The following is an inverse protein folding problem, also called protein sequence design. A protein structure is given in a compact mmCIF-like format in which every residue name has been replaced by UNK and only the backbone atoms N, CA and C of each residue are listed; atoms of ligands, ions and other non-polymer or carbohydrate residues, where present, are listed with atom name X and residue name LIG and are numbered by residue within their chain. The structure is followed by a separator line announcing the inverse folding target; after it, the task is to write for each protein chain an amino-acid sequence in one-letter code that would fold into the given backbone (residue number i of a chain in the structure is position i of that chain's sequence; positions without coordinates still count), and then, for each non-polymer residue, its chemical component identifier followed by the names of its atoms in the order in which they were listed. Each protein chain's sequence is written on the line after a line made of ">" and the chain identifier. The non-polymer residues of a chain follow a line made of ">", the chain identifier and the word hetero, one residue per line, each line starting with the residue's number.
data_IF_091471031310
#
_entry.id   IF_091471031310
#
_cell.length_a   1.000
_cell.length_b   1.000
_cell.length_c   1.000
_cell.angle_alpha   90.00
_cell.angle_beta   90.00
_cell.angle_gamma   90.00
#
_symmetry.space_group_name_H-M   'P 1'
#
loop_
_entity.id
_entity.type
_entity.pdbx_description
1 polymer ?
#
# COMPACT_ATOMS: atom_id res chain seq x y z
N UNK A 1 11.91 84.01 37.89
CA UNK A 1 12.43 83.32 39.16
C UNK A 1 11.83 81.98 39.69
N UNK A 2 12.10 81.30 39.12
CA UNK A 2 11.70 79.62 39.26
C UNK A 2 10.37 79.58 39.42
N UNK A 3 9.44 78.84 38.42
CA UNK A 3 8.30 78.15 38.35
C UNK A 3 8.41 76.85 38.96
N UNK A 4 7.17 76.28 40.07
CA UNK A 4 6.77 75.21 40.55
C UNK A 4 5.90 74.63 38.65
N UNK A 5 5.63 73.11 38.09
CA UNK A 5 5.00 72.58 38.69
C UNK A 5 4.56 71.11 39.43
N UNK A 6 3.61 70.51 40.39
CA UNK A 6 3.56 69.36 40.47
C UNK A 6 3.59 68.05 39.91
N UNK A 7 3.37 67.28 40.04
CA UNK A 7 3.38 65.69 40.03
C UNK A 7 3.17 64.90 38.20
N UNK A 8 3.91 63.84 38.04
CA UNK A 8 3.36 62.76 37.34
C UNK A 8 4.26 61.58 36.99
N UNK A 9 3.61 60.29 37.75
CA UNK A 9 4.16 59.26 37.79
C UNK A 9 3.86 58.68 36.28
N UNK A 10 5.95 58.06 36.19
CA UNK A 10 5.81 57.73 34.79
C UNK A 10 5.95 56.14 35.34
N UNK A 11 4.52 55.60 35.23
CA UNK A 11 4.83 53.97 35.30
C UNK A 11 5.36 53.08 34.11
N UNK A 12 6.01 52.07 34.19
CA UNK A 12 6.40 51.00 33.26
C UNK A 12 5.33 50.70 32.17
N UNK A 13 5.78 50.23 31.14
CA UNK A 13 5.07 49.32 30.11
C UNK A 13 5.92 49.14 28.87
N UNK A 14 7.14 48.60 29.31
CA UNK A 14 7.53 48.33 27.86
C UNK A 14 6.56 47.16 27.30
N UNK A 15 5.52 47.86 25.89
CA UNK A 15 4.89 47.02 25.32
C UNK A 15 5.48 46.03 24.46
N UNK A 16 5.72 44.47 25.11
CA UNK A 16 6.80 43.83 23.77
C UNK A 16 5.38 43.06 23.01
N UNK A 17 5.45 43.32 21.52
CA UNK A 17 4.59 42.95 20.83
C UNK A 17 4.66 41.65 20.40
N UNK A 18 3.98 40.30 21.07
CA UNK A 18 4.49 38.91 20.53
C UNK A 18 3.48 38.93 19.71
N UNK A 19 4.06 38.73 18.33
CA UNK A 19 3.37 38.78 16.92
C UNK A 19 3.42 37.22 17.13
N UNK A 20 2.05 36.68 17.46
CA UNK A 20 2.26 35.02 17.57
C UNK A 20 1.97 34.90 15.76
N UNK A 21 3.10 34.30 14.93
CA UNK A 21 2.95 34.36 13.61
C UNK A 21 2.38 32.74 13.98
N UNK A 22 1.25 32.70 13.72
CA UNK A 22 0.04 31.87 13.24
C UNK A 22 0.62 31.05 12.01
N UNK A 23 1.73 30.90 11.80
CA UNK A 23 1.93 29.92 10.85
C UNK A 23 0.94 28.50 10.82
N UNK A 24 0.04 28.55 9.83
CA UNK A 24 -1.11 27.35 9.75
C UNK A 24 -0.39 26.75 8.83
N UNK A 25 0.29 25.52 9.24
CA UNK A 25 0.72 24.38 8.38
C UNK A 25 -0.73 23.98 7.56
N UNK A 26 -0.95 25.20 6.44
CA UNK A 26 -0.96 24.24 4.98
C UNK A 26 -0.55 23.08 4.86
N UNK A 27 -1.08 22.49 4.73
CA UNK A 27 -1.06 20.68 4.75
C UNK A 27 -1.25 20.87 3.24
N UNK A 28 -0.74 20.97 1.88
CA UNK A 28 -1.27 20.71 0.64
C UNK A 28 -1.14 19.26 0.34
N UNK A 29 -1.81 18.53 1.33
CA UNK A 29 -2.13 17.38 0.60
C UNK A 29 -3.47 16.50 0.00
N UNK A 30 -3.35 15.42 -0.56
CA UNK A 30 -4.25 14.51 -1.00
C UNK A 30 -5.77 15.00 -0.35
N UNK A 31 -5.53 14.51 1.20
CA UNK A 31 -6.74 14.80 1.87
C UNK A 31 -7.90 16.05 1.93
N UNK A 32 -6.69 17.23 2.25
CA UNK A 32 -7.35 18.39 1.55
C UNK A 32 -7.88 19.15 0.86
N UNK A 33 -7.97 18.02 -0.65
CA UNK A 33 -8.64 18.47 -1.92
C UNK A 33 -10.31 17.51 -1.46
N UNK A 34 -10.26 16.54 -0.85
CA UNK A 34 -11.45 15.96 -0.18
C UNK A 34 -12.01 16.98 0.97
N UNK A 35 -11.32 17.30 1.68
CA UNK A 35 -12.06 17.77 2.72
C UNK A 35 -12.65 19.65 2.09
N UNK A 36 -11.64 20.32 1.13
CA UNK A 36 -11.80 21.35 0.21
C UNK A 36 -13.20 21.37 -0.31
N UNK A 37 -13.32 20.27 -0.68
CA UNK A 37 -14.62 19.57 -1.53
C UNK A 37 -15.75 19.54 -0.74
N UNK A 38 -15.54 18.77 -0.11
CA UNK A 38 -17.21 18.42 1.23
C UNK A 38 -17.57 20.12 1.77
N UNK A 39 -16.22 20.89 2.27
CA UNK A 39 -16.82 22.48 2.79
C UNK A 39 -17.32 23.11 2.24
N UNK A 40 -17.17 23.43 0.43
CA UNK A 40 -17.53 23.79 -0.34
C UNK A 40 -19.18 23.48 -0.85
N UNK A 41 -19.20 21.73 -0.76
CA UNK A 41 -20.76 21.50 -1.31
C UNK A 41 -21.33 21.91 0.23
N UNK A 42 -20.84 21.70 1.66
CA UNK A 42 -21.88 21.82 2.91
C UNK A 42 -22.34 23.10 3.23
N UNK A 43 -21.74 24.36 2.53
CA UNK A 43 -21.81 25.46 2.78
C UNK A 43 -22.52 26.19 0.86
N UNK A 44 -22.75 25.50 0.04
CA UNK A 44 -23.55 25.54 -0.96
C UNK A 44 -25.38 25.09 -0.24
N UNK A 45 -25.27 23.91 0.39
CA UNK A 45 -26.34 23.38 0.86
C UNK A 45 -26.70 23.92 2.19
N UNK A 46 -26.19 24.66 2.98
CA UNK A 46 -26.19 25.61 3.99
C UNK A 46 -26.42 24.69 5.17
N UNK A 47 -25.31 23.40 5.19
CA UNK A 47 -25.17 22.76 6.55
C UNK A 47 -23.99 22.65 6.76
N UNK A 48 -23.94 21.69 7.65
CA UNK A 48 -22.90 21.43 8.96
C UNK A 48 -22.36 20.19 7.78
N UNK A 49 -21.10 20.03 7.71
CA UNK A 49 -20.26 18.61 7.29
C UNK A 49 -20.08 17.96 8.08
N UNK A 50 -21.07 16.58 7.57
CA UNK A 50 -21.41 15.03 8.20
C UNK A 50 -19.27 14.44 7.92
N UNK A 51 -19.63 14.00 9.61
CA UNK A 51 -18.14 13.86 9.92
C UNK A 51 -18.43 11.97 10.02
N UNK A 52 -17.62 10.96 9.39
CA UNK A 52 -17.33 10.06 9.83
C UNK A 52 -15.81 10.04 10.22
N UNK A 53 -16.06 8.73 11.29
CA UNK A 53 -14.79 8.34 12.10
C UNK A 53 -14.33 6.63 11.03
N UNK A 54 -12.74 7.12 10.59
CA UNK A 54 -12.30 5.98 9.71
C UNK A 54 -11.20 5.49 10.42
N UNK A 55 -10.97 4.00 10.79
CA UNK A 55 -9.39 3.87 10.81
C UNK A 55 -8.89 2.67 9.74
N UNK A 56 -7.52 3.12 9.68
CA UNK A 56 -7.39 2.30 8.64
C UNK A 56 -6.65 0.78 8.91
N UNK A 57 -6.98 -0.31 8.80
CA UNK A 57 -6.67 -1.56 9.35
C UNK A 57 -5.44 -1.52 8.82
N UNK A 58 -4.19 -1.90 9.88
CA UNK A 58 -2.95 -1.27 9.28
C UNK A 58 -2.47 -3.27 8.99
N UNK A 59 -1.35 -2.96 8.18
CA UNK A 59 -0.53 -4.68 7.90
C UNK A 59 -0.20 -5.19 9.92
N UNK A 60 -0.62 -6.71 9.60
CA UNK A 60 -0.29 -7.15 10.95
C UNK A 60 1.28 -7.28 11.00
N UNK A 61 1.31 -7.27 12.39
CA UNK A 61 2.71 -7.25 12.80
C UNK A 61 3.73 -8.50 12.11
N UNK A 62 4.90 -8.72 11.44
CA UNK A 62 5.98 -9.57 11.11
C UNK A 62 5.92 -11.04 11.74
N UNK A 63 5.82 -10.84 12.91
CA UNK A 63 6.03 -11.95 13.93
C UNK A 63 4.35 -12.58 13.82
N UNK A 64 3.42 -12.37 13.74
CA UNK A 64 2.10 -12.83 13.37
C UNK A 64 2.01 -13.32 12.24
N UNK A 65 2.60 -13.00 11.04
CA UNK A 65 2.49 -13.82 9.86
C UNK A 65 3.56 -14.70 9.41
N UNK A 66 5.04 -14.61 10.57
CA UNK A 66 5.98 -15.35 10.66
C UNK A 66 5.12 -16.94 10.24
N UNK A 67 5.23 -18.00 9.77
CA UNK A 67 5.14 -19.32 9.62
C UNK A 67 6.26 -19.94 9.98
N UNK A 68 5.79 -20.53 11.00
CA UNK A 68 7.47 -21.58 11.83
C UNK A 68 7.25 -22.66 10.23
N UNK A 69 8.83 -23.06 10.13
CA UNK A 69 9.52 -23.99 8.89
C UNK A 69 10.56 -24.99 10.04
N UNK A 70 10.32 -26.32 10.07
CA UNK A 70 10.96 -26.95 11.02
C UNK A 70 12.06 -27.35 9.86
N UNK A 71 13.37 -27.15 10.74
CA UNK A 71 14.39 -27.46 9.81
C UNK A 71 14.75 -28.74 9.83
N UNK A 72 15.86 -28.58 9.08
CA UNK A 72 15.59 -30.52 8.74
C UNK A 72 17.24 -30.64 8.89
N UNK A 73 17.41 -31.37 10.20
CA UNK A 73 18.56 -31.70 10.63
C UNK A 73 19.38 -32.97 9.19
N UNK A 74 20.48 -32.56 8.65
CA UNK A 74 20.87 -33.51 7.90
C UNK A 74 22.00 -34.36 8.98
N UNK A 75 22.04 -35.31 9.04
CA UNK A 75 22.71 -36.20 9.76
C UNK A 75 23.86 -35.97 8.65
N UNK A 76 24.99 -36.29 9.80
CA UNK A 76 26.28 -36.60 9.03
C UNK A 76 26.63 -37.01 7.48
N UNK A 77 25.89 -36.69 6.42
CA UNK A 77 26.13 -37.17 5.20
C UNK A 77 27.60 -37.50 4.72
N UNK A 78 27.97 -38.56 4.73
CA UNK A 78 29.41 -38.28 3.96
C UNK A 78 29.95 -37.51 3.06
N UNK A 79 30.20 -36.46 3.84
CA UNK A 79 30.85 -35.06 3.16
C UNK A 79 31.22 -35.17 1.50
N UNK A 80 32.17 -36.51 1.10
CA UNK A 80 32.52 -36.73 0.15
C UNK A 80 31.83 -36.74 -1.62
N UNK A 81 30.91 -37.23 -1.32
CA UNK A 81 29.98 -37.72 -2.27
C UNK A 81 29.00 -36.25 -2.54
N UNK A 82 28.49 -35.57 -1.83
CA UNK A 82 27.86 -34.45 -1.82
C UNK A 82 28.61 -33.18 -2.78
N UNK A 83 29.98 -33.47 -2.45
CA UNK A 83 31.30 -32.20 -3.08
C UNK A 83 31.25 -32.62 -4.02
N UNK A 84 30.91 -33.82 -4.61
CA UNK A 84 31.24 -33.80 -6.62
C UNK A 84 29.36 -33.14 -7.20
N UNK A 85 28.70 -33.04 -6.22
CA UNK A 85 27.85 -32.39 -7.23
C UNK A 85 27.27 -30.83 -6.38
N UNK A 86 28.49 -30.32 -5.77
CA UNK A 86 28.51 -29.18 -4.91
C UNK A 86 27.14 -28.54 -3.72
N UNK A 87 26.68 -30.03 -3.48
CA UNK A 87 25.30 -29.52 -2.41
C UNK A 87 26.30 -29.65 -1.04
N UNK A 88 27.45 -29.68 -0.58
CA UNK A 88 27.95 -29.92 0.44
C UNK A 88 28.01 -28.42 0.74
N UNK A 89 28.55 -27.60 0.16
CA UNK A 89 29.08 -26.37 -0.18
C UNK A 89 27.65 -25.78 0.05
N UNK A 90 26.82 -25.94 -0.34
CA UNK A 90 25.53 -25.18 -0.01
C UNK A 90 24.46 -25.32 1.45
N UNK A 91 25.19 -26.59 1.77
CA UNK A 91 24.56 -26.95 3.64
C UNK A 91 25.49 -26.31 4.25
N UNK A 92 27.23 -26.48 3.83
CA UNK A 92 27.77 -25.43 4.50
C UNK A 92 27.39 -23.97 4.98
N UNK A 93 27.26 -23.98 3.55
CA UNK A 93 27.01 -21.94 4.10
C UNK A 93 25.38 -21.87 4.87
N UNK A 94 24.49 -22.78 4.49
CA UNK A 94 23.45 -22.71 5.44
C UNK A 94 24.16 -22.85 7.01
N UNK A 95 24.62 -23.94 7.30
CA UNK A 95 24.80 -23.89 8.55
C UNK A 95 26.29 -23.04 9.31
N UNK A 96 26.32 -22.07 8.42
CA UNK A 96 27.28 -20.80 8.84
C UNK A 96 26.69 -19.80 9.79
N UNK A 97 27.27 -19.37 10.63
CA UNK A 97 26.73 -17.90 11.46
C UNK A 97 25.93 -16.91 10.66
N UNK A 98 26.24 -16.38 9.19
CA UNK A 98 25.70 -16.07 8.37
C UNK A 98 24.26 -16.44 7.71
N UNK A 99 24.51 -18.33 7.13
CA UNK A 99 23.50 -18.83 6.70
C UNK A 99 22.24 -18.78 7.95
N UNK A 100 22.46 -19.39 9.35
CA UNK A 100 21.64 -18.98 10.31
C UNK A 100 20.63 -17.91 10.35
N UNK A 101 21.51 -17.07 10.52
CA UNK A 101 20.58 -15.81 10.47
C UNK A 101 19.71 -14.79 9.34
N UNK A 102 20.44 -15.32 8.12
CA UNK A 102 19.78 -14.96 6.93
C UNK A 102 18.47 -14.51 6.75
N UNK A 103 18.07 -13.70 5.96
CA UNK A 103 16.83 -12.77 6.01
C UNK A 103 15.70 -14.40 4.69
N UNK A 104 14.33 -13.71 5.15
CA UNK A 104 13.54 -14.48 4.26
C UNK A 104 14.24 -14.36 2.44
N UNK A 105 14.19 -13.50 2.19
CA UNK A 105 14.81 -13.76 0.74
C UNK A 105 15.83 -14.70 0.46
N UNK A 106 17.33 -14.52 1.34
CA UNK A 106 18.43 -14.80 1.09
C UNK A 106 17.80 -16.17 1.66
N UNK A 107 17.15 -16.50 2.69
CA UNK A 107 16.59 -18.04 2.95
C UNK A 107 15.35 -18.57 1.92
N UNK A 108 14.84 -17.84 0.93
CA UNK A 108 14.23 -18.40 -0.16
C UNK A 108 15.47 -18.89 -1.59
N UNK A 109 15.91 -17.86 -1.52
CA UNK A 109 17.02 -18.09 -2.49
C UNK A 109 18.08 -19.32 -2.38
N UNK A 110 18.12 -20.10 -0.66
CA UNK A 110 19.12 -20.70 -0.47
C UNK A 110 18.40 -21.97 -0.69
N UNK A 111 17.12 -21.97 -0.69
CA UNK A 111 16.06 -22.83 -1.05
C UNK A 111 15.81 -23.75 -2.28
N UNK A 112 15.92 -22.74 -3.22
CA UNK A 112 16.16 -23.01 -4.37
C UNK A 112 17.18 -23.29 -4.95
N UNK A 113 18.06 -23.14 -4.95
CA UNK A 113 19.17 -23.46 -4.75
C UNK A 113 19.87 -24.88 -4.42
N UNK A 114 19.37 -25.07 -2.73
CA UNK A 114 19.41 -26.65 -2.56
C UNK A 114 18.57 -27.51 -3.27
N UNK A 115 17.41 -27.25 -4.06
CA UNK A 115 16.39 -28.29 -4.21
C UNK A 115 17.09 -28.67 -5.81
N UNK A 116 17.64 -27.37 -6.39
CA UNK A 116 18.43 -27.41 -7.89
C UNK A 116 19.80 -28.48 -7.63
N UNK A 117 20.33 -28.65 -6.50
CA UNK A 117 21.67 -29.13 -5.88
C UNK A 117 21.40 -30.57 -5.96
N UNK A 118 20.24 -30.82 -5.00
CA UNK A 118 19.40 -32.53 -4.80
C UNK A 118 19.40 -32.86 -6.20
N UNK A 119 19.06 -32.41 -7.11
CA UNK A 119 18.37 -32.37 -8.46
C UNK A 119 19.78 -33.26 -9.12
N UNK A 120 20.91 -32.07 -9.31
CA UNK A 120 21.83 -32.17 -9.98
C UNK A 120 22.02 -33.52 -9.10
N UNK A 121 23.20 -33.82 -7.75
CA UNK A 121 23.40 -34.84 -7.48
C UNK A 121 22.13 -36.03 -7.91
N UNK A 122 21.19 -35.94 -7.50
CA UNK A 122 20.28 -37.27 -8.48
C UNK A 122 20.68 -37.73 -9.79
N UNK A 123 20.81 -36.65 -10.44
CA UNK A 123 21.07 -37.25 -12.42
C UNK A 123 22.21 -37.46 -12.43
N UNK A 124 23.38 -36.88 -11.55
CA UNK A 124 24.70 -36.57 -12.31
C UNK A 124 25.72 -37.81 -11.85
N UNK A 125 25.77 -37.85 -10.22
CA UNK A 125 26.95 -38.67 -9.80
C UNK A 125 26.63 -40.30 -9.45
N UNK A 126 27.70 -41.22 -9.54
CA UNK A 126 27.14 -42.73 -8.57
C UNK A 126 27.52 -42.03 -7.16
N UNK A 127 25.80 -42.54 -6.75
CA UNK A 127 26.09 -42.11 -5.16
C UNK A 127 25.83 -43.30 -4.39
N UNK A 128 25.78 -43.47 -3.65
CA UNK A 128 25.43 -44.67 -2.78
C UNK A 128 23.90 -44.51 -2.53
N UNK A 129 23.34 -45.88 -2.59
CA UNK A 129 22.09 -46.17 -2.60
C UNK A 129 21.49 -45.81 -1.33
N UNK A 130 21.74 -45.55 -0.23
CA UNK A 130 21.65 -45.07 0.92
C UNK A 130 21.54 -43.26 0.72
N UNK A 131 22.14 -42.32 0.15
CA UNK A 131 22.60 -41.53 0.00
C UNK A 131 21.32 -41.05 -0.57
N UNK A 132 20.95 -41.65 -1.96
CA UNK A 132 20.44 -41.47 -3.01
C UNK A 132 18.49 -41.55 -2.30
N UNK A 133 18.58 -42.59 -1.68
CA UNK A 133 16.93 -42.94 -0.49
C UNK A 133 17.19 -41.31 0.06
N UNK A 134 17.69 -40.43 1.20
CA UNK A 134 18.11 -39.61 1.86
C UNK A 134 17.69 -38.34 0.92
N UNK A 135 17.94 -38.59 -0.11
CA UNK A 135 18.53 -37.19 -1.10
C UNK A 135 16.68 -37.07 -1.26
N UNK A 136 15.97 -37.82 -2.30
CA UNK A 136 14.90 -37.96 -2.39
C UNK A 136 13.68 -37.66 -1.36
N UNK A 137 14.17 -38.48 0.08
CA UNK A 137 12.85 -37.87 1.40
C UNK A 137 13.30 -36.16 1.64
N UNK A 138 14.38 -35.75 1.22
CA UNK A 138 15.06 -34.54 1.51
C UNK A 138 14.28 -34.00 0.57
N UNK A 139 14.55 -34.17 -0.59
CA UNK A 139 13.90 -33.62 -1.71
C UNK A 139 11.99 -33.33 -1.32
N UNK A 140 11.34 -34.62 -1.09
CA UNK A 140 10.16 -34.35 -0.56
C UNK A 140 9.47 -33.79 0.69
N UNK A 141 10.25 -33.65 1.18
CA UNK A 141 10.71 -32.81 2.52
C UNK A 141 10.17 -31.13 2.45
N UNK A 142 11.49 -30.97 1.73
CA UNK A 142 11.20 -29.58 1.38
C UNK A 142 10.84 -29.14 -0.03
N UNK A 143 10.32 -29.73 -0.55
CA UNK A 143 9.20 -29.42 -1.50
C UNK A 143 8.02 -29.17 -0.72
N UNK A 144 7.78 -30.06 0.00
CA UNK A 144 6.64 -29.63 1.29
C UNK A 144 6.84 -28.26 1.95
N UNK A 145 7.91 -27.64 2.31
CA UNK A 145 8.03 -26.79 3.30
C UNK A 145 8.13 -25.49 2.11
N UNK A 146 7.94 -25.78 0.95
CA UNK A 146 8.40 -24.54 -0.04
C UNK A 146 7.49 -23.34 -0.14
N UNK A 147 5.68 -23.94 -0.04
CA UNK A 147 5.19 -22.91 0.19
C UNK A 147 5.06 -21.76 1.27
N UNK A 148 5.78 -22.38 2.43
CA UNK A 148 5.89 -21.59 4.08
C UNK A 148 6.98 -20.55 3.62
N UNK A 149 8.16 -20.90 2.87
CA UNK A 149 9.27 -20.14 2.14
C UNK A 149 8.62 -18.79 1.47
N UNK A 150 8.05 -19.42 0.58
CA UNK A 150 7.38 -18.33 0.12
C UNK A 150 6.16 -17.29 0.47
N UNK A 151 5.53 -17.99 1.20
CA UNK A 151 4.65 -16.92 2.68
C UNK A 151 5.75 -16.19 3.35
N UNK A 152 6.62 -16.62 3.77
CA UNK A 152 7.33 -15.78 4.63
C UNK A 152 8.30 -15.00 3.64
N UNK A 153 8.81 -15.05 2.56
CA UNK A 153 8.88 -14.03 1.88
C UNK A 153 8.40 -12.44 1.88
N UNK A 154 6.95 -13.08 1.17
CA UNK A 154 6.26 -12.43 0.99
C UNK A 154 5.46 -11.86 2.16
N UNK A 155 5.27 -12.40 3.01
CA UNK A 155 4.63 -11.57 4.32
C UNK A 155 5.51 -11.35 5.70
N UNK A 156 6.29 -11.86 5.77
CA UNK A 156 7.47 -11.86 7.13
C UNK A 156 8.75 -11.38 6.69
N UNK A 157 9.20 -10.94 5.20
CA UNK A 157 10.13 -10.26 4.63
C UNK A 157 10.73 -8.84 5.47
N UNK A 158 11.30 -8.18 5.50
CA UNK A 158 11.31 -6.83 6.37
C UNK A 158 11.47 -5.91 4.87
N UNK A 159 11.92 -6.32 3.63
CA UNK A 159 11.38 -5.31 2.20
C UNK A 159 10.05 -5.35 1.96
N UNK A 160 9.25 -6.61 2.12
CA UNK A 160 7.72 -6.14 1.62
C UNK A 160 7.44 -6.24 2.97
N UNK A 161 7.14 -6.34 3.96
CA UNK A 161 6.60 -5.17 4.96
C UNK A 161 7.26 -3.86 5.21
N UNK A 162 8.20 -3.40 4.23
CA UNK A 162 8.15 -2.14 4.21
C UNK A 162 7.52 -1.43 3.62
N UNK A 163 7.56 -2.24 1.90
CA UNK A 163 6.59 -1.90 0.78
C UNK A 163 4.73 -2.04 1.01
N UNK A 164 4.29 -2.65 1.73
CA UNK A 164 3.19 -3.43 2.47
C UNK A 164 2.63 -2.00 3.35
N UNK A 165 3.65 -2.06 4.25
CA UNK A 165 3.17 -1.16 5.30
C UNK A 165 2.70 0.62 4.68
N UNK A 166 1.29 1.14 4.85
CA UNK A 166 1.36 2.38 4.50
C UNK A 166 0.68 3.77 5.65
N UNK A 167 0.46 4.28 5.70
CA UNK A 167 -0.45 5.06 6.63
C UNK A 167 -0.44 6.55 5.95
N UNK A 168 -0.32 7.17 5.03
CA UNK A 168 -0.26 8.25 4.34
C UNK A 168 -0.63 8.25 2.59
N UNK A 169 -1.33 9.45 2.61
CA UNK A 169 -1.77 9.77 1.23
C UNK A 169 -0.52 9.73 0.14
N UNK A 170 -0.97 9.09 -0.80
CA UNK A 170 0.40 8.93 -1.97
C UNK A 170 0.05 9.98 -2.69
N UNK A 171 1.20 10.65 -2.88
CA UNK A 171 1.18 11.85 -3.46
C UNK A 171 1.52 12.23 -5.07
N UNK A 172 0.95 12.70 -5.66
CA UNK A 172 1.12 13.16 -7.09
C UNK A 172 2.51 12.79 -7.63
N UNK A 173 2.60 12.14 -8.76
CA UNK A 173 3.64 12.44 -9.28
C UNK A 173 5.28 11.21 -9.13
N UNK A 174 4.71 10.21 -8.50
CA UNK A 174 5.11 9.06 -8.17
C UNK A 174 5.57 7.79 -9.09
N UNK A 175 5.19 8.42 -10.32
CA UNK A 175 5.33 7.64 -11.61
C UNK A 175 6.41 6.58 -11.56
N UNK A 176 7.61 6.92 -11.33
CA UNK A 176 8.65 6.36 -11.77
C UNK A 176 9.52 5.56 -10.88
N UNK A 177 8.64 5.63 -9.71
CA UNK A 177 8.30 4.44 -8.23
C UNK A 177 7.54 3.56 -8.19
N UNK A 178 6.24 3.56 -8.86
CA UNK A 178 5.62 3.24 -9.25
C UNK A 178 6.24 1.82 -10.24
N UNK A 179 6.72 2.39 -10.85
CA UNK A 179 7.45 1.40 -12.66
C UNK A 179 8.06 0.77 -12.14
N UNK A 180 9.39 0.75 -10.51
CA UNK A 180 10.54 0.42 -10.58
C UNK A 180 9.62 -0.66 -9.44
N UNK A 181 8.76 0.02 -8.64
CA UNK A 181 8.26 -1.18 -7.54
C UNK A 181 7.51 -2.12 -8.81
N UNK A 182 6.56 -2.05 -9.82
CA UNK A 182 5.94 -3.42 -10.34
C UNK A 182 7.05 -3.70 -11.15
N UNK A 183 8.09 -3.33 -11.56
CA UNK A 183 9.16 -4.64 -12.25
C UNK A 183 9.67 -5.18 -11.19
N UNK A 184 10.22 -4.68 -9.53
CA UNK A 184 10.75 -5.83 -8.86
C UNK A 184 9.31 -6.76 -8.49
N UNK A 185 8.20 -6.31 -8.23
CA UNK A 185 7.38 -7.16 -8.07
C UNK A 185 7.14 -8.30 -9.22
N UNK A 186 7.32 -8.01 -10.45
CA UNK A 186 7.20 -8.70 -11.82
C UNK A 186 8.51 -9.97 -11.41
N UNK A 187 9.59 -9.30 -11.29
CA UNK A 187 10.56 -10.19 -10.89
C UNK A 187 10.81 -11.05 -9.89
N UNK A 188 10.12 -10.67 -8.95
CA UNK A 188 9.65 -11.71 -7.75
C UNK A 188 8.59 -13.09 -7.95
N UNK A 189 7.69 -11.96 -8.94
CA UNK A 189 6.68 -13.54 -9.43
C UNK A 189 7.14 -14.42 -10.31
N UNK A 190 8.26 -13.80 -11.33
CA UNK A 190 9.08 -15.14 -12.04
C UNK A 190 9.42 -15.72 -11.18
N UNK A 191 10.20 -15.26 -9.72
CA UNK A 191 10.87 -16.36 -8.77
C UNK A 191 10.54 -17.02 -8.40
N UNK A 192 9.46 -16.45 -8.10
CA UNK A 192 8.11 -17.98 -7.24
C UNK A 192 7.26 -18.67 -7.99
N UNK A 193 6.95 -18.23 -9.33
CA UNK A 193 6.34 -19.28 -10.09
C UNK A 193 7.71 -19.82 -10.90
N UNK A 194 8.54 -19.66 -11.14
CA UNK A 194 9.77 -20.75 -12.11
C UNK A 194 10.90 -20.23 -11.39
N UNK A 195 10.81 -20.91 -9.80
CA UNK A 195 11.93 -20.72 -8.88
C UNK A 195 13.47 -21.12 -9.51
N UNK A 196 13.90 -22.44 -10.41
CA UNK A 196 14.79 -22.85 -10.80
C UNK A 196 15.42 -22.31 -12.33
N UNK A 197 14.76 -21.27 -12.79
CA UNK A 197 15.01 -21.18 -13.84
C UNK A 197 15.15 -19.17 -13.72
N UNK A 198 14.62 -18.79 -13.14
CA UNK A 198 14.50 -17.08 -12.56
C UNK A 198 15.59 -17.15 -11.98
N UNK A 199 15.90 -15.33 -11.85
CA UNK A 199 16.91 -14.89 -10.71
C UNK A 199 16.41 -14.75 -9.97
N UNK A 200 17.69 -14.54 -8.98
CA UNK A 200 17.61 -14.00 -7.80
C UNK A 200 16.94 -13.40 -7.09
N UNK A 201 15.70 -14.08 -5.97
CA UNK A 201 15.09 -12.76 -5.02
C UNK A 201 15.55 -11.28 -4.40
N UNK A 202 17.09 -11.58 -3.89
CA UNK A 202 17.81 -10.89 -3.65
C UNK A 202 18.42 -9.14 -4.35
N UNK A 203 17.67 -10.17 -5.87
CA UNK A 203 18.39 -8.89 -6.69
C UNK A 203 17.32 -7.62 -6.71
N UNK A 204 16.26 -8.00 -5.91
CA UNK A 204 14.83 -7.07 -6.33
C UNK A 204 15.09 -6.32 -4.92
N UNK A 205 15.48 -6.97 -3.75
CA UNK A 205 14.95 -6.81 -2.35
C UNK A 205 15.53 -5.36 -1.96
N UNK A 206 16.45 -4.28 -2.21
CA UNK A 206 16.55 -3.33 -2.05
C UNK A 206 15.59 -2.02 -2.83
N UNK A 207 15.15 -2.53 -3.86
CA UNK A 207 14.16 -1.73 -4.62
C UNK A 207 12.85 -1.67 -3.81
N UNK A 208 12.12 -3.36 -3.12
CA UNK A 208 11.41 -3.23 -2.24
C UNK A 208 11.34 -2.49 -0.96
N UNK A 209 12.37 -2.82 -0.47
CA UNK A 209 12.59 -2.61 0.75
C UNK A 209 12.44 -0.55 1.39
N UNK A 210 13.19 0.20 0.28
CA UNK A 210 13.40 1.81 0.13
C UNK A 210 12.00 2.46 0.17
N UNK A 211 10.70 2.04 -0.14
CA UNK A 211 9.44 2.40 -0.67
C UNK A 211 8.54 1.72 0.34
N UNK A 212 7.38 2.76 0.49
CA UNK A 212 5.98 2.23 0.81
C UNK A 212 4.83 1.91 -0.40
N UNK A 213 4.99 1.66 -1.68
CA UNK A 213 4.18 2.09 -3.02
C UNK A 213 2.82 1.36 -2.72
N UNK A 214 3.22 0.07 -2.14
CA UNK A 214 2.09 -0.40 -2.14
C UNK A 214 0.89 -0.50 -0.86
N UNK A 215 1.80 0.25 -0.04
CA UNK A 215 0.84 -0.04 1.56
C UNK A 215 0.36 1.87 1.46
N UNK A 216 1.19 2.67 0.54
CA UNK A 216 0.75 3.71 0.39
C UNK A 216 -0.85 3.72 -0.29
N UNK A 217 -0.75 3.25 -1.78
CA UNK A 217 -1.64 2.66 -2.57
C UNK A 217 -3.12 2.56 -1.85
N UNK A 218 -2.95 1.40 -1.07
CA UNK A 218 -3.90 0.50 -0.58
C UNK A 218 -4.46 1.56 0.43
N UNK A 219 -3.63 2.44 1.60
CA UNK A 219 -4.33 3.37 2.30
C UNK A 219 -5.40 4.65 1.86
N UNK A 220 -4.06 5.22 0.28
CA UNK A 220 -4.87 6.09 -0.51
C UNK A 220 -6.60 5.74 -1.15
N UNK A 221 -6.20 4.60 -1.74
CA UNK A 221 -7.92 3.55 -2.42
C UNK A 221 -9.04 3.85 -0.94
N UNK A 222 -8.59 2.95 -0.18
CA UNK A 222 -9.31 2.91 1.11
C UNK A 222 -9.86 4.42 1.50
N UNK A 223 -8.57 5.41 1.84
CA UNK A 223 -9.36 6.63 2.28
C UNK A 223 -10.00 7.01 1.65
N UNK A 224 -10.03 7.58 0.12
CA UNK A 224 -10.35 8.17 -1.04
C UNK A 224 -11.45 7.72 -1.23
N UNK A 225 -12.02 6.50 -0.61
CA UNK A 225 -13.34 6.00 -0.93
C UNK A 225 -14.18 6.05 0.14
N UNK A 226 -13.69 6.10 1.49
CA UNK A 226 -14.36 6.78 2.54
C UNK A 226 -14.73 8.12 2.35
N UNK A 227 -13.74 9.13 2.23
CA UNK A 227 -14.03 10.36 1.79
C UNK A 227 -15.03 10.61 0.72
N UNK A 228 -14.98 10.25 -0.61
CA UNK A 228 -16.05 10.26 -1.59
C UNK A 228 -17.39 9.91 -1.12
N UNK A 229 -17.34 8.71 -0.34
CA UNK A 229 -18.73 8.12 0.24
C UNK A 229 -19.40 8.95 1.26
N UNK A 230 -18.48 9.59 2.03
CA UNK A 230 -18.76 10.74 2.90
C UNK A 230 -18.87 12.17 2.48
N UNK A 231 -18.78 12.44 1.39
CA UNK A 231 -19.46 13.43 0.73
C UNK A 231 -20.41 13.43 -0.66
N UNK A 232 -20.84 11.86 -1.12
CA UNK A 232 -21.70 11.58 -1.60
C UNK A 232 -23.14 11.49 -0.57
N UNK A 233 -22.73 11.17 0.64
CA UNK A 233 -23.58 11.48 1.70
C UNK A 233 -24.15 12.43 2.39
N UNK A 234 -23.62 13.52 2.31
CA UNK A 234 -23.59 15.06 2.77
C UNK A 234 -24.40 15.35 1.07
N UNK A 235 -23.80 15.22 -0.09
CA UNK A 235 -24.64 15.57 -1.34
C UNK A 235 -26.22 14.99 -1.26
N UNK A 236 -26.44 13.38 -0.97
CA UNK A 236 -27.78 13.13 -0.81
C UNK A 236 -28.45 13.10 0.45
N UNK A 237 -28.21 13.46 1.41
CA UNK A 237 -29.38 13.96 2.96
C UNK A 237 -29.48 15.35 2.63
N UNK A 238 -28.60 16.62 2.23
CA UNK A 238 -29.45 17.90 2.22
C UNK A 238 -29.38 17.95 0.71
N UNK A 239 -29.86 16.80 -0.33
CA UNK A 239 -29.90 17.08 -1.46
C UNK A 239 -31.48 17.89 -1.82
N UNK A 240 -32.21 18.27 -0.61
CA UNK A 240 -33.86 18.44 -0.79
C UNK A 240 -33.46 20.67 -0.60
N UNK A 241 -31.99 20.89 0.21
CA UNK A 241 -31.70 22.14 0.10
C UNK A 241 -31.20 22.94 -1.86
N UNK A 242 -31.43 22.03 -2.98
CA UNK A 242 -30.75 22.33 -3.62
C UNK A 242 -31.97 22.20 -4.85
N UNK A 243 -32.47 23.45 -5.11
CA UNK A 243 -33.98 23.55 -5.59
C UNK A 243 -33.44 24.11 -6.94
N UNK A 244 -34.13 23.51 -7.86
CA UNK A 244 -33.82 23.45 -9.36
C UNK A 244 -35.06 23.54 -10.15
N UNK A 245 -35.43 24.22 -11.54
CA UNK A 245 -36.12 24.12 -12.52
C UNK A 245 -36.94 24.89 -12.80
N UNK A 246 -37.97 25.28 -14.01
CA UNK A 246 -38.70 26.23 -14.62
C UNK A 246 -39.08 27.20 -13.48
N UNK A 247 -38.88 28.51 -13.13
CA UNK A 247 -39.27 29.57 -11.94
C UNK A 247 -39.52 29.04 -10.86
N UNK A 248 -38.50 28.00 -10.38
CA UNK A 248 -37.52 27.89 -9.18
C UNK A 248 -36.07 29.00 -9.51
N UNK A 249 -35.67 29.49 -8.17
CA UNK A 249 -34.68 29.99 -7.76
C UNK A 249 -33.62 28.57 -8.07
N UNK A 250 -32.89 29.04 -9.08
CA UNK A 250 -31.34 27.76 -9.07
C UNK A 250 -30.37 29.00 -8.48
N UNK A 251 -30.12 29.46 -7.86
CA UNK A 251 -28.45 29.96 -7.51
C UNK A 251 -28.12 28.52 -6.51
N UNK A 252 -28.77 28.05 -5.56
CA UNK A 252 -27.69 27.08 -5.05
C UNK A 252 -27.24 26.04 -6.03
N UNK A 253 -28.57 25.57 -6.82
CA UNK A 253 -27.97 24.66 -8.18
C UNK A 253 -26.31 25.24 -9.02
N UNK A 254 -26.65 26.32 -9.11
CA UNK A 254 -25.48 27.06 -10.47
C UNK A 254 -24.35 27.03 -9.42
N UNK A 255 -24.50 27.45 -7.78
CA UNK A 255 -23.13 27.38 -6.86
C UNK A 255 -22.56 25.70 -6.91
N UNK A 256 -23.36 24.97 -6.46
CA UNK A 256 -23.10 23.57 -6.64
C UNK A 256 -21.89 23.12 -7.73
N UNK A 257 -22.86 22.98 -8.97
CA UNK A 257 -22.45 22.98 -10.12
C UNK A 257 -20.80 23.81 -10.60
N UNK A 258 -20.83 24.87 -9.81
CA UNK A 258 -19.52 25.42 -9.99
C UNK A 258 -18.61 24.32 -8.33
N UNK A 259 -18.91 24.17 -7.48
CA UNK A 259 -18.21 23.32 -6.62
C UNK A 259 -17.89 21.99 -7.56
N UNK A 260 -18.70 21.55 -8.42
CA UNK A 260 -18.32 20.21 -8.92
C UNK A 260 -17.26 20.48 -9.77
N UNK A 261 -17.71 21.01 -10.89
CA UNK A 261 -16.60 21.53 -12.41
C UNK A 261 -14.90 22.18 -11.41
N UNK A 262 -14.96 22.72 -10.59
CA UNK A 262 -13.74 23.36 -9.77
C UNK A 262 -13.23 22.72 -9.34
N UNK A 263 -13.92 21.85 -7.97
CA UNK A 263 -13.44 20.33 -7.04
C UNK A 263 -13.42 19.56 -7.47
N UNK A 264 -14.75 19.14 -7.81
CA UNK A 264 -14.56 17.58 -8.34
C UNK A 264 -13.75 17.32 -9.79
N UNK A 265 -14.28 17.71 -10.99
CA UNK A 265 -13.42 17.58 -11.72
C UNK A 265 -11.89 18.20 -12.31
N UNK A 266 -11.83 19.45 -11.37
CA UNK A 266 -10.96 20.01 -11.70
C UNK A 266 -9.35 19.83 -10.64
N UNK A 267 -9.87 19.02 -9.52
CA UNK A 267 -9.12 18.56 -8.61
C UNK A 267 -9.01 16.92 -8.21
N UNK A 268 -10.30 16.58 -7.58
CA UNK A 268 -10.52 15.23 -7.04
C UNK A 268 -10.46 14.47 -7.85
N UNK A 269 -11.30 14.26 -9.17
CA UNK A 269 -11.29 13.00 -10.22
C UNK A 269 -9.72 12.67 -10.86
N UNK A 270 -9.34 13.98 -11.28
CA UNK A 270 -7.60 13.83 -11.32
C UNK A 270 -7.05 12.82 -10.78
N UNK A 271 -7.17 13.19 -9.25
CA UNK A 271 -6.24 12.57 -7.92
C UNK A 271 -6.65 11.36 -8.25
N UNK A 272 -7.99 10.82 -8.75
CA UNK A 272 -8.58 9.31 -8.44
C UNK A 272 -8.45 8.59 -9.46
N UNK A 273 -8.15 9.23 -10.63
CA UNK A 273 -7.86 8.46 -11.72
C UNK A 273 -6.15 8.27 -11.88
N UNK A 274 -5.83 8.54 -11.15
CA UNK A 274 -4.15 9.04 -10.90
C UNK A 274 -3.96 7.49 -10.23
N UNK A 275 -4.59 7.53 -9.03
CA UNK A 275 -4.86 5.99 -7.92
C UNK A 275 -5.20 5.14 -9.06
N UNK A 276 -5.88 5.00 -9.66
CA UNK A 276 -6.47 4.05 -10.60
C UNK A 276 -5.97 3.37 -11.68
N UNK A 277 -4.59 4.84 -11.58
CA UNK A 277 -4.01 4.43 -12.80
C UNK A 277 -2.40 3.58 -12.35
N UNK A 278 -2.32 4.22 -11.08
CA UNK A 278 -0.87 3.60 -10.42
C UNK A 278 -1.84 2.15 -9.70
N UNK A 279 -2.79 1.86 -9.69
CA UNK A 279 -3.01 0.34 -9.39
C UNK A 279 -3.12 -0.47 -10.48
N UNK A 280 -4.04 -0.09 -11.61
CA UNK A 280 -3.06 -0.82 -13.06
C UNK A 280 -2.09 -1.15 -13.43
N UNK A 281 -1.05 -0.44 -13.11
CA UNK A 281 0.13 -0.78 -13.66
C UNK A 281 0.93 -1.80 -12.70
N UNK A 282 0.46 -1.69 -11.41
CA UNK A 282 0.71 -2.88 -10.46
C UNK A 282 -0.24 -4.15 -10.71
N UNK A 283 -1.47 -4.53 -10.49
CA UNK A 283 -1.96 -5.36 -10.85
C UNK A 283 -2.16 -6.57 -11.48
N UNK A 284 -1.25 -6.38 -12.79
CA UNK A 284 -0.85 -7.74 -13.11
C UNK A 284 0.38 -8.64 -12.50
N UNK A 285 0.86 -7.79 -11.19
CA UNK A 285 1.56 -8.52 -10.14
C UNK A 285 0.92 -8.66 -8.37
N UNK A 286 0.05 -8.12 -8.29
CA UNK A 286 -1.03 -8.34 -7.43
C UNK A 286 -1.47 -10.11 -6.56
N UNK A 287 -0.90 -10.74 -7.84
CA UNK A 287 -1.89 -12.36 -7.55
C UNK A 287 -0.67 -13.46 -6.59
N UNK A 288 0.33 -12.54 -6.30
CA UNK A 288 1.31 -13.10 -5.25
C UNK A 288 0.71 -12.89 -3.55
N UNK A 289 -0.50 -11.59 -4.05
CA UNK A 289 -1.13 -11.63 -2.29
C UNK A 289 -2.79 -12.07 -2.47
N UNK A 290 -2.76 -13.00 -3.15
CA UNK A 290 -4.03 -13.66 -2.97
C UNK A 290 -4.48 -14.69 -1.98
N UNK A 291 -5.20 -15.03 -1.64
CA UNK A 291 -5.45 -15.41 -0.01
C UNK A 291 -5.57 -17.36 -0.19
N UNK A 292 -4.12 -17.51 0.79
CA UNK A 292 -3.83 -18.72 0.80
C UNK A 292 -4.06 -19.31 2.47
N UNK A 293 -5.43 -20.16 2.09
CA UNK A 293 -6.04 -20.37 3.71
C UNK A 293 -5.58 -21.27 4.21
N UNK A 294 -4.81 -22.03 3.53
CA UNK A 294 -4.42 -23.77 3.84
C UNK A 294 -3.14 -23.42 4.65
N UNK A 295 -2.65 -22.16 4.53
CA UNK A 295 -1.14 -21.41 5.25
C UNK A 295 -1.17 -20.75 6.28
N UNK A 296 -2.51 -19.88 6.07
CA UNK A 296 -2.67 -18.55 7.30
C UNK A 296 -3.56 -17.75 6.51
N UNK A 297 -4.48 -17.52 7.44
CA UNK A 297 -6.14 -16.50 7.42
C UNK A 297 -5.96 -15.18 6.50
N UNK A 298 -4.53 -14.29 6.86
CA UNK A 298 -4.22 -13.13 6.15
C UNK A 298 -4.41 -13.16 4.87
N UNK A 299 -4.70 -12.20 4.29
CA UNK A 299 -3.93 -12.03 2.48
C UNK A 299 -3.95 -9.94 2.82
N UNK A 300 -3.29 -9.76 1.40
CA UNK A 300 -3.12 -8.25 1.52
C UNK A 300 -4.23 -7.89 0.88
N UNK A 301 -5.04 -6.85 1.28
CA UNK A 301 -6.78 -6.54 0.88
C UNK A 301 -6.88 -5.66 -0.21
N UNK A 302 -5.56 -5.16 -0.86
CA UNK A 302 -5.36 -4.00 -1.88
C UNK A 302 -6.54 -4.33 -3.06
N UNK A 303 -6.79 -5.04 -3.69
CA UNK A 303 -7.39 -5.65 -4.45
C UNK A 303 -9.11 -4.92 -4.09
N UNK A 304 -9.12 -5.56 -2.76
CA UNK A 304 -11.37 -5.29 -2.21
C UNK A 304 -10.95 -3.41 -1.88
N UNK A 305 -10.00 -3.27 -1.50
CA UNK A 305 -10.11 -1.23 -1.48
C UNK A 305 -10.12 -1.11 -2.77
N UNK A 306 -9.26 -1.08 -4.00
CA UNK A 306 -9.88 -1.17 -4.99
C UNK A 306 -11.02 -0.73 -5.76
N UNK A 307 -11.57 -2.41 -5.58
CA UNK A 307 -13.11 -2.26 -5.58
C UNK A 307 -13.80 -1.57 -4.93
N UNK A 308 -13.68 -1.08 -3.91
CA UNK A 308 -14.71 -0.22 -2.70
C UNK A 308 -13.98 1.19 -3.32
N UNK A 309 -12.86 1.70 -4.03
CA UNK A 309 -12.82 2.59 -4.72
C UNK A 309 -13.65 3.15 -5.63
N UNK A 310 -13.73 2.12 -6.38
CA UNK A 310 -14.02 2.13 -7.51
C UNK A 310 -16.29 2.44 -7.63
N UNK A 311 -16.25 1.30 -6.66
CA UNK A 311 -17.65 1.36 -6.44
C UNK A 311 -18.16 2.99 -5.72
N UNK A 312 -17.29 3.43 -4.76
CA UNK A 312 -17.59 4.31 -4.42
C UNK A 312 -17.72 5.84 -5.64
N UNK A 313 -16.24 5.97 -6.09
CA UNK A 313 -16.60 6.72 -7.58
C UNK A 313 -17.45 6.68 -7.89
N UNK A 314 -18.22 5.39 -8.74
CA UNK A 314 -19.34 4.84 -9.26
C UNK A 314 -20.76 5.77 -8.91
N UNK A 315 -21.07 5.46 -7.48
CA UNK A 315 -22.03 6.16 -6.52
C UNK A 315 -21.90 7.78 -6.61
N UNK A 316 -20.78 8.36 -6.57
CA UNK A 316 -20.58 9.59 -6.83
C UNK A 316 -21.34 10.17 -8.02
N UNK A 317 -20.51 9.77 -9.20
CA UNK A 317 -20.76 10.09 -10.50
C UNK A 317 -22.56 10.24 -10.74
N UNK A 318 -22.81 9.30 -9.90
CA UNK A 318 -24.44 8.51 -9.94
C UNK A 318 -25.10 9.56 -9.56
N UNK A 319 -25.09 10.62 -8.43
CA UNK A 319 -25.63 11.08 -7.68
C UNK A 319 -25.56 12.48 -8.78
N UNK A 320 -24.87 12.88 -9.32
CA UNK A 320 -24.35 14.04 -10.32
C UNK A 320 -25.46 14.13 -11.43
N UNK A 321 -25.00 12.94 -12.10
CA UNK A 321 -25.81 12.50 -13.42
C UNK A 321 -27.42 12.77 -12.48
N UNK A 322 -27.81 12.13 -11.81
CA UNK A 322 -29.33 12.26 -11.04
C UNK A 322 -29.60 13.71 -10.90
N UNK A 323 -28.93 14.60 -10.10
CA UNK A 323 -29.00 16.05 -9.89
C UNK A 323 -29.20 16.83 -11.51
N UNK A 324 -27.80 16.39 -12.18
CA UNK A 324 -28.06 17.32 -13.37
C UNK A 324 -29.30 16.72 -14.49
N UNK A 325 -29.62 15.78 -14.53
CA UNK A 325 -30.96 15.19 -14.97
C UNK A 325 -31.90 16.19 -14.40
N UNK A 326 -31.98 16.17 -12.98
CA UNK A 326 -33.35 16.97 -12.55
C UNK A 326 -33.52 17.97 -12.47
N UNK A 327 -32.21 18.88 -13.12
CA UNK A 327 -31.92 20.29 -13.52
C UNK A 327 -31.85 20.85 -14.56
N UNK A 328 -32.26 19.92 -15.43
CA UNK A 328 -32.28 20.17 -17.06
C UNK A 328 -30.75 20.68 -17.31
N UNK A 329 -29.69 19.92 -16.87
CA UNK A 329 -28.25 20.37 -17.29
C UNK A 329 -27.88 19.19 -18.13
N UNK A 330 -27.90 19.14 -19.50
CA UNK A 330 -26.88 18.85 -20.14
C UNK A 330 -25.60 18.29 -19.94
N UNK A 331 -25.38 16.75 -19.62
CA UNK A 331 -23.87 16.30 -19.39
C UNK A 331 -22.97 16.12 -20.73
N UNK A 332 -22.25 16.92 -21.25
CA UNK A 332 -21.67 15.86 -22.06
C UNK A 332 -22.06 16.77 -22.91
N UNK A 333 -21.29 17.50 -23.90
CA UNK A 333 -20.96 17.20 -25.84
C UNK A 333 -19.78 16.63 -25.99
#
# INVERSE_FOLDING_TARGET
>A
MSDAPLSNLVKHSTMFCLTVMLAGCFSDGPGDLFDDYQTKIARVQDADEIKEEWEFESLPRKRELLLDVPSLSIGLIDSYQLRQCGLFNLIAERNSVLGKVADEFRNYDYQVALLAGVGRCLSGSELDPEVVELLKEIEQQKLAQFPRHQWNLIYASDAMQSQMRGSRWLHADIGDQVRQTSGALEHLNQALNAPLVSGKTTEVQEVLEKSSTLGDLYYSLARASVELDTITKQLTTFDANIICGKQRDTTKFRYLNNVFEQQYIGKVQPYMAQLDGYFQQLAPQLGMFDAQPELHSYYFPIQDAHQAFRASTRRHVDYWQQLFKRCGRKVGR
#
